data_IF_740469228281
#
_entry.id   IF_740469228281
#
_cell.length_a   1.000
_cell.length_b   1.000
_cell.length_c   1.000
_cell.angle_alpha   90.00
_cell.angle_beta   90.00
_cell.angle_gamma   90.00
#
_symmetry.space_group_name_H-M   'P 1'
#
loop_
_entity.id
_entity.type
_entity.pdbx_description
1 polymer ?
#
# COMPACT_ATOMS: atom_id res chain seq x y z
N UNK A 1 -23.55 4.05 -24.24
CA UNK A 1 -22.88 4.01 -23.09
C UNK A 1 -23.44 4.76 -21.99
N UNK A 2 -23.67 4.22 -20.79
CA UNK A 2 -24.20 4.26 -19.53
C UNK A 2 -23.35 4.50 -18.83
N UNK A 3 -22.99 6.14 -18.25
CA UNK A 3 -22.26 6.42 -17.69
C UNK A 3 -22.73 6.37 -15.79
N UNK A 4 -23.94 5.85 -15.55
CA UNK A 4 -24.75 5.52 -14.76
C UNK A 4 -23.24 5.06 -13.43
N UNK A 5 -23.14 5.55 -12.43
CA UNK A 5 -22.60 4.84 -11.25
C UNK A 5 -23.13 4.25 -9.96
N UNK A 6 -22.86 2.88 -9.85
CA UNK A 6 -23.58 2.39 -8.80
C UNK A 6 -22.91 2.94 -7.53
N UNK A 7 -23.82 3.41 -6.62
CA UNK A 7 -23.45 4.23 -5.80
C UNK A 7 -23.01 3.55 -4.19
N UNK A 8 -23.46 2.23 -4.65
CA UNK A 8 -22.44 1.18 -3.15
C UNK A 8 -21.42 0.88 -3.58
N UNK A 9 -21.61 0.18 -5.04
CA UNK A 9 -19.71 -0.19 -5.20
C UNK A 9 -19.22 1.26 -5.98
N UNK A 10 -20.02 2.17 -5.74
CA UNK A 10 -18.75 3.72 -6.14
C UNK A 10 -18.46 3.20 -7.59
N UNK A 11 -18.09 2.35 -8.76
CA UNK A 11 -18.02 2.15 -9.94
C UNK A 11 -19.18 2.27 -10.59
N UNK A 12 -18.53 2.20 -12.11
CA UNK A 12 -19.07 2.71 -13.38
C UNK A 12 -20.38 1.26 -13.59
N UNK A 13 -21.36 1.04 -13.83
CA UNK A 13 -21.98 0.39 -14.04
C UNK A 13 -22.11 -0.29 -15.34
N UNK A 14 -21.30 -0.11 -16.52
CA UNK A 14 -20.39 0.09 -17.52
C UNK A 14 -18.98 -0.29 -17.30
N UNK A 15 -18.49 -1.74 -17.34
CA UNK A 15 -17.24 -2.40 -17.09
C UNK A 15 -16.55 -1.60 -18.15
N UNK A 16 -16.40 -1.21 -19.30
CA UNK A 16 -15.41 -0.97 -20.14
C UNK A 16 -15.26 0.69 -20.09
N UNK A 17 -16.37 1.26 -19.33
CA UNK A 17 -15.75 2.56 -18.77
C UNK A 17 -15.34 2.46 -17.69
N UNK A 18 -15.22 2.12 -16.47
CA UNK A 18 -14.50 1.70 -15.81
C UNK A 18 -13.28 0.94 -16.07
N UNK A 19 -13.20 0.50 -16.35
CA UNK A 19 -11.51 0.14 -17.00
C UNK A 19 -10.56 1.42 -17.46
N UNK A 20 -11.33 1.87 -18.51
CA UNK A 20 -10.62 3.34 -19.09
C UNK A 20 -10.43 4.14 -17.92
N UNK A 21 -11.27 4.62 -17.33
CA UNK A 21 -11.12 5.49 -15.78
C UNK A 21 -10.65 5.12 -14.90
N UNK A 22 -9.91 4.06 -14.38
CA UNK A 22 -9.58 3.47 -14.12
C UNK A 22 -7.71 3.21 -14.54
N UNK A 23 -7.53 2.85 -15.75
CA UNK A 23 -6.36 3.19 -16.52
C UNK A 23 -5.85 4.34 -16.72
N UNK A 24 -6.60 5.33 -16.54
CA UNK A 24 -6.76 6.58 -16.61
C UNK A 24 -5.94 7.51 -15.23
N UNK A 25 -6.56 6.95 -14.14
CA UNK A 25 -6.67 7.04 -12.99
C UNK A 25 -5.55 7.09 -12.09
N UNK A 26 -5.50 5.40 -12.18
CA UNK A 26 -4.25 4.17 -11.87
C UNK A 26 -2.94 5.04 -11.40
N UNK A 27 -2.33 5.61 -12.82
CA UNK A 27 -1.23 6.06 -13.16
C UNK A 27 -0.99 7.16 -12.46
N UNK A 28 -2.03 8.28 -12.40
CA UNK A 28 -2.13 9.68 -11.58
C UNK A 28 -1.94 9.58 -9.93
N UNK A 29 -2.48 8.43 -9.11
CA UNK A 29 -2.78 8.14 -7.92
C UNK A 29 -1.43 7.39 -7.23
N UNK A 30 -1.04 6.76 -8.22
CA UNK A 30 0.03 5.58 -7.92
C UNK A 30 0.70 5.91 -7.12
N UNK A 31 1.46 7.39 -7.41
CA UNK A 31 3.25 7.60 -7.25
C UNK A 31 2.46 8.16 -5.42
N UNK A 32 1.22 8.75 -5.02
CA UNK A 32 0.83 9.35 -4.03
C UNK A 32 1.00 8.22 -2.98
N UNK A 33 -0.01 6.93 -3.63
CA UNK A 33 -0.15 5.89 -3.07
C UNK A 33 1.08 5.23 -2.59
N UNK A 34 2.14 4.92 -2.89
CA UNK A 34 3.57 5.21 -2.91
C UNK A 34 4.22 6.25 -1.90
N UNK A 35 4.41 7.39 -2.04
CA UNK A 35 4.55 8.09 -1.06
C UNK A 35 4.00 7.94 0.90
N UNK A 36 2.62 7.81 0.62
CA UNK A 36 1.47 7.13 1.84
C UNK A 36 2.42 6.28 2.48
N UNK A 37 2.65 4.70 1.45
CA UNK A 37 3.02 3.68 2.11
C UNK A 37 4.46 3.85 2.21
N UNK A 38 5.34 4.04 1.66
CA UNK A 38 6.88 4.70 2.08
C UNK A 38 6.89 5.37 4.09
N UNK A 39 5.86 6.12 3.67
CA UNK A 39 5.74 7.16 4.80
C UNK A 39 5.67 6.36 5.78
N UNK A 40 4.42 4.95 6.05
CA UNK A 40 4.26 4.07 6.54
C UNK A 40 4.99 2.99 7.25
N UNK A 41 5.98 3.07 6.12
CA UNK A 41 7.29 1.62 6.46
C UNK A 41 8.22 3.02 7.45
N UNK A 42 8.35 4.33 7.38
CA UNK A 42 9.79 4.62 7.53
C UNK A 42 9.37 4.88 9.54
N UNK A 43 7.38 4.84 9.75
CA UNK A 43 6.82 5.07 10.69
C UNK A 43 7.20 3.35 11.64
N UNK A 44 6.74 2.82 11.02
CA UNK A 44 7.24 1.47 11.52
C UNK A 44 8.98 1.11 12.06
N UNK A 45 9.76 1.62 10.79
CA UNK A 45 11.25 1.16 11.08
C UNK A 45 11.38 2.15 12.54
N UNK A 46 10.87 3.17 12.60
CA UNK A 46 11.27 4.12 14.15
C UNK A 46 10.34 3.20 15.38
N UNK A 47 9.49 2.81 15.06
CA UNK A 47 8.86 1.97 16.06
C UNK A 47 9.59 0.43 16.50
N UNK A 48 10.31 -0.32 15.44
CA UNK A 48 11.20 -1.17 15.48
C UNK A 48 12.40 -0.57 16.13
N UNK A 49 13.28 0.62 15.89
CA UNK A 49 14.22 0.97 16.66
C UNK A 49 13.94 0.86 18.19
N UNK A 50 12.62 1.37 18.59
CA UNK A 50 12.55 1.80 19.82
C UNK A 50 12.56 0.46 20.90
N UNK A 51 11.63 -0.23 20.26
CA UNK A 51 11.32 -2.12 20.50
C UNK A 51 12.74 -2.58 20.74
N UNK A 52 13.91 -2.22 19.70
CA UNK A 52 14.86 -2.95 19.86
C UNK A 52 15.50 -2.29 21.29
N UNK A 53 15.89 -1.17 20.77
CA UNK A 53 16.66 -0.54 22.34
C UNK A 53 16.01 -0.51 23.61
N UNK A 54 14.52 -1.16 23.68
CA UNK A 54 13.64 -0.59 24.78
C UNK A 54 13.52 -2.24 25.41
N UNK A 55 13.67 -3.37 24.64
CA UNK A 55 13.31 -4.79 25.32
C UNK A 55 14.63 -5.30 24.36
N UNK A 56 15.88 -5.16 23.88
CA UNK A 56 16.87 -5.82 23.39
C UNK A 56 17.08 -6.40 22.42
N UNK A 57 17.26 -7.13 21.52
CA UNK A 57 17.73 -7.27 20.08
C UNK A 57 16.73 -8.91 20.09
N UNK A 58 15.83 -9.03 19.40
CA UNK A 58 15.21 -10.37 19.29
C UNK A 58 14.98 -10.76 18.07
N UNK A 59 15.81 -12.35 17.55
CA UNK A 59 15.93 -12.36 16.67
C UNK A 59 14.55 -13.18 16.31
N UNK A 60 13.53 -13.32 16.53
CA UNK A 60 12.10 -14.08 16.16
C UNK A 60 11.52 -12.49 15.85
N UNK A 61 11.57 -11.61 16.57
CA UNK A 61 11.15 -10.71 16.15
C UNK A 61 11.25 -9.66 14.96
N UNK A 62 12.87 -9.81 15.36
CA UNK A 62 13.38 -9.04 13.65
C UNK A 62 13.46 -9.99 12.21
N UNK A 63 12.86 -10.93 12.39
CA UNK A 63 12.84 -12.27 11.35
C UNK A 63 11.55 -11.59 10.91
N UNK A 64 10.22 -11.70 11.85
CA UNK A 64 9.18 -11.24 11.53
C UNK A 64 9.13 -10.03 10.99
N UNK A 65 9.88 -8.83 10.99
CA UNK A 65 10.00 -7.60 10.72
C UNK A 65 10.47 -7.32 9.48
N UNK A 66 11.54 -7.90 9.17
CA UNK A 66 12.25 -8.13 8.27
C UNK A 66 11.10 -8.83 7.17
N UNK A 67 10.73 -10.23 7.06
CA UNK A 67 9.96 -10.21 6.10
C UNK A 67 8.74 -9.82 5.57
N UNK A 68 8.28 -8.76 6.34
CA UNK A 68 7.16 -7.92 6.50
C UNK A 68 8.12 -6.54 5.47
N UNK A 69 8.67 -6.58 5.92
CA UNK A 69 9.43 -5.19 5.38
C UNK A 69 9.81 -5.79 3.22
N UNK A 70 10.15 -6.90 3.37
CA UNK A 70 10.39 -7.50 2.13
C UNK A 70 9.16 -8.30 1.48
N UNK A 71 8.14 -8.23 1.58
CA UNK A 71 6.38 -8.30 1.30
C UNK A 71 6.05 -6.84 0.57
N UNK A 72 5.93 -5.91 1.60
CA UNK A 72 6.46 -4.76 1.19
C UNK A 72 6.65 -4.26 0.04
N UNK A 73 8.02 -4.59 -0.05
CA UNK A 73 8.81 -4.03 -1.29
C UNK A 73 8.36 -4.85 -2.53
N UNK A 74 7.96 -5.92 -2.52
CA UNK A 74 7.78 -7.41 -3.43
C UNK A 74 6.18 -6.40 -3.80
N UNK A 75 5.42 -6.12 -3.01
CA UNK A 75 3.96 -5.14 -3.26
C UNK A 75 4.42 -3.44 -4.33
N UNK A 76 5.18 -2.78 -3.69
CA UNK A 76 5.78 -1.49 -4.26
C UNK A 76 6.18 -1.77 -6.00
N UNK A 77 7.18 -2.75 -6.15
CA UNK A 77 7.73 -2.73 -7.16
C UNK A 77 7.63 -3.92 -8.20
N UNK A 78 6.94 -4.81 -7.54
CA UNK A 78 6.82 -6.14 -8.47
C UNK A 78 4.71 -6.13 -8.82
#
# INVERSE_FOLDING_TARGET
>A
MNESVNYFTQRFNDSDIEDEYLNQRWPKIWPYLKIFLYSTLLIKAFVMYDDINTFGPNIIYILYHSIDLLGFFVFVFY
#
